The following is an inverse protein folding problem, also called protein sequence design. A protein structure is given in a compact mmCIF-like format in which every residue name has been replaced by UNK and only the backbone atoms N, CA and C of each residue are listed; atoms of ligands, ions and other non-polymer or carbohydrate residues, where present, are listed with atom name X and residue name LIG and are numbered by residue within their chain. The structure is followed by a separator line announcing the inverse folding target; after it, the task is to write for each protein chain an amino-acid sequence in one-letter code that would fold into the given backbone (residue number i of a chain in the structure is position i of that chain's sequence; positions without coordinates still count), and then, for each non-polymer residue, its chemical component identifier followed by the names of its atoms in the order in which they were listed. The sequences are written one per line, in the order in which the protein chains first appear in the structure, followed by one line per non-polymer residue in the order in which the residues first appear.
data_IF_159677078722
#
_entry.id   IF_159677078722
#
_cell.length_a   1.000
_cell.length_b   1.000
_cell.length_c   1.000
_cell.angle_alpha   90.00
_cell.angle_beta   90.00
_cell.angle_gamma   90.00
#
_symmetry.space_group_name_H-M   'P 1'
#
loop_
_entity.id
_entity.type
_entity.pdbx_description
1 polymer ?
#
# COMPACT_ATOMS: atom_id res chain seq x y z
N UNK A 1 -12.12 -6.87 2.00
CA UNK A 1 -11.36 -6.10 2.87
C UNK A 1 -10.44 -4.92 2.31
N UNK A 2 -9.08 -5.67 2.02
CA UNK A 2 -8.02 -5.13 1.80
C UNK A 2 -8.59 -3.99 0.41
N UNK A 3 -9.24 -4.38 -0.90
CA UNK A 3 -9.80 -3.20 -1.82
C UNK A 3 -10.25 -2.47 -1.53
N UNK A 4 -11.47 -2.80 -1.02
CA UNK A 4 -12.52 -1.46 -0.51
C UNK A 4 -11.83 -0.12 0.51
N UNK A 5 -10.20 -0.98 1.42
CA UNK A 5 -9.33 0.36 2.19
C UNK A 5 -8.75 0.64 0.67
N UNK A 6 -8.15 -0.13 -0.23
CA UNK A 6 -7.14 0.75 -0.85
C UNK A 6 -7.96 1.52 -1.61
N UNK A 7 -9.30 0.98 -2.37
CA UNK A 7 -10.00 2.02 -2.87
C UNK A 7 -10.66 3.29 -2.20
N UNK A 8 -10.74 3.50 -1.08
CA UNK A 8 -11.03 4.31 0.18
C UNK A 8 -9.56 5.38 0.26
N UNK A 9 -8.35 4.81 0.57
CA UNK A 9 -7.03 5.65 0.21
C UNK A 9 -6.96 6.52 -1.20
N UNK A 10 -7.55 5.61 -1.94
CA UNK A 10 -6.94 6.19 -3.46
C UNK A 10 -7.83 7.68 -3.16
N UNK A 11 -9.23 7.30 -3.41
CA UNK A 11 -10.39 8.38 -3.15
C UNK A 11 -9.19 9.49 -2.18
N UNK A 12 -9.20 9.35 -1.20
CA UNK A 12 -9.17 10.21 -0.14
C UNK A 12 -7.62 11.06 -0.60
N UNK A 13 -6.78 10.70 -1.06
CA UNK A 13 -5.41 10.65 -1.75
C UNK A 13 -5.97 12.13 -2.61
N UNK A 14 -6.60 11.75 -3.57
CA UNK A 14 -7.35 12.53 -4.68
C UNK A 14 -7.79 14.10 -4.10
N UNK A 15 -8.79 13.69 -3.03
CA UNK A 15 -9.48 14.44 -2.14
C UNK A 15 -8.62 15.80 -1.52
N UNK A 16 -8.02 15.05 -0.83
CA UNK A 16 -6.90 15.51 0.30
C UNK A 16 -5.63 16.57 -0.76
N UNK A 17 -5.79 15.91 -1.88
CA UNK A 17 -4.48 16.52 -3.13
C UNK A 17 -5.17 18.20 -3.43
N UNK A 18 -6.72 17.77 -3.73
CA UNK A 18 -7.02 19.22 -4.27
C UNK A 18 -7.34 20.04 -3.59
N UNK A 19 -7.63 19.80 -1.80
CA UNK A 19 -7.75 20.29 -0.85
C UNK A 19 -6.41 21.31 -0.58
N UNK A 20 -5.06 20.36 -0.83
CA UNK A 20 -3.91 21.08 -0.14
C UNK A 20 -3.33 22.08 -1.72
N UNK A 21 -3.93 21.95 -2.35
CA UNK A 21 -3.69 23.01 -3.39
C UNK A 21 -5.01 24.27 -3.46
N UNK A 22 -5.77 23.65 -3.18
CA UNK A 22 -6.81 25.16 -3.14
C UNK A 22 -6.84 25.85 -1.91
N UNK A 23 -6.69 25.13 -0.99
CA UNK A 23 -6.66 25.63 0.81
C UNK A 23 -5.47 25.83 1.36
N UNK A 24 -4.46 24.68 1.23
CA UNK A 24 -3.50 24.89 2.35
C UNK A 24 -2.17 25.39 1.80
N UNK A 25 -2.08 25.36 0.09
CA UNK A 25 -0.69 26.37 -0.19
C UNK A 25 -0.59 27.65 0.15
N UNK A 26 -1.56 28.07 0.42
CA UNK A 26 -1.04 29.71 0.71
C UNK A 26 -1.20 29.81 2.01
N UNK A 27 -1.62 29.05 3.44
CA UNK A 27 -1.49 29.04 4.68
C UNK A 27 -0.08 28.00 5.09
N UNK A 28 0.42 27.28 4.37
CA UNK A 28 1.45 26.40 4.80
C UNK A 28 3.06 26.84 4.21
N UNK A 29 4.11 26.58 5.02
CA UNK A 29 4.97 26.88 4.18
C UNK A 29 5.72 26.25 3.09
N UNK A 30 6.65 26.26 2.58
CA UNK A 30 6.94 25.39 1.42
C UNK A 30 7.51 24.16 1.50
N UNK A 31 8.20 24.27 2.78
CA UNK A 31 8.77 23.16 3.14
C UNK A 31 7.75 21.85 3.70
N UNK A 32 6.75 22.30 4.26
CA UNK A 32 5.46 21.70 4.34
C UNK A 32 4.29 21.06 3.62
N UNK A 33 4.51 22.28 2.67
CA UNK A 33 3.84 21.94 0.93
C UNK A 33 4.95 20.75 0.64
N UNK A 34 5.75 20.76 0.01
CA UNK A 34 6.86 19.88 -0.42
C UNK A 34 6.43 18.42 0.73
N UNK A 35 5.95 18.52 2.19
CA UNK A 35 5.85 17.07 2.81
C UNK A 35 4.15 16.53 2.25
N UNK A 36 3.54 17.61 2.18
CA UNK A 36 1.55 17.38 1.93
C UNK A 36 1.89 16.69 0.60
N UNK A 37 2.70 16.99 -0.47
CA UNK A 37 2.82 16.57 -1.86
C UNK A 37 3.46 15.03 -1.67
N UNK A 38 4.34 15.28 -1.18
CA UNK A 38 5.12 13.74 -0.92
C UNK A 38 4.10 12.88 -0.20
N UNK A 39 3.53 13.48 0.72
CA UNK A 39 2.27 12.28 1.62
C UNK A 39 1.26 11.63 0.65
N UNK A 40 1.23 12.68 -0.33
CA UNK A 40 0.08 12.62 -1.42
C UNK A 40 0.20 11.47 -2.50
N UNK A 41 1.42 11.55 -2.96
CA UNK A 41 1.91 10.34 -3.91
C UNK A 41 2.12 9.03 -3.46
N UNK A 42 2.60 9.63 -2.53
CA UNK A 42 2.94 7.92 -1.58
C UNK A 42 1.39 7.70 -1.43
N UNK A 43 0.54 8.02 -0.74
CA UNK A 43 -0.66 7.47 -0.67
C UNK A 43 -1.46 7.05 -1.55
N UNK A 44 -1.13 7.86 -3.42
CA UNK A 44 -1.56 7.57 -4.06
C UNK A 44 -1.06 5.85 -4.56
N UNK A 45 0.07 6.28 -4.51
CA UNK A 45 0.75 4.83 -5.45
C UNK A 45 0.86 3.37 -4.37
N UNK A 46 0.60 3.55 -2.95
CA UNK A 46 0.27 2.64 -2.12
C UNK A 46 -1.01 2.28 -2.26
N UNK A 47 -2.05 2.96 -2.87
CA UNK A 47 -3.31 2.59 -2.96
C UNK A 47 -3.75 1.81 -4.12
N UNK A 48 -3.10 2.36 -5.15
CA UNK A 48 -3.00 1.38 -6.09
C UNK A 48 -2.20 0.30 -6.01
N UNK A 49 -1.05 -0.30 -5.08
CA UNK A 49 -0.48 -1.43 -5.24
C UNK A 49 -1.97 -2.41 -3.99
N UNK A 50 -2.54 -1.32 -2.77
CA UNK A 50 -3.18 -2.07 -2.29
C UNK A 50 -4.28 -2.50 -3.16
N UNK A 51 -5.49 -1.79 -3.96
CA UNK A 51 -6.09 -2.55 -4.80
C UNK A 51 -6.11 -3.30 -5.62
N UNK A 52 -4.50 -3.34 -5.67
CA UNK A 52 -4.00 -4.55 -7.13
C UNK A 52 -4.06 -5.79 -6.28
N UNK A 53 -2.85 -6.03 -4.80
CA UNK A 53 -3.34 -6.99 -4.06
C UNK A 53 -4.53 -7.53 -3.94
N UNK A 54 -5.60 -6.55 -3.15
CA UNK A 54 -7.05 -7.30 -3.11
C UNK A 54 -7.34 -7.71 -4.11
N UNK A 55 -7.31 -7.17 -5.26
CA UNK A 55 -8.25 -7.80 -6.25
C UNK A 55 -7.65 -9.25 -6.64
N UNK A 56 -6.23 -9.46 -6.71
CA UNK A 56 -5.52 -10.69 -7.04
C UNK A 56 -5.93 -11.58 -5.75
N UNK A 57 -6.34 -11.11 -4.82
CA UNK A 57 -6.68 -11.82 -3.76
C UNK A 57 -8.17 -12.19 -3.66
N UNK A 58 -9.15 -11.66 -4.41
CA UNK A 58 -10.35 -11.93 -4.80
C UNK A 58 -10.54 -12.50 -6.27
N UNK A 59 -9.62 -12.61 -6.85
CA UNK A 59 -9.36 -13.65 -8.36
C UNK A 59 -9.58 -14.86 -7.82
N UNK A 60 -9.22 -15.84 -6.65
CA UNK A 60 -9.70 -16.45 -6.00
C UNK A 60 -8.55 -17.70 -6.84
N UNK A 61 -7.19 -17.59 -7.03
CA UNK A 61 -6.39 -18.85 -7.59
C UNK A 61 -5.81 -19.37 -6.39
N UNK A 62 -5.42 -20.16 -5.89
CA UNK A 62 -4.98 -20.80 -4.64
C UNK A 62 -3.38 -20.10 -4.50
N UNK A 63 -2.80 -19.67 -5.62
CA UNK A 63 -1.33 -18.74 -5.49
C UNK A 63 -1.73 -17.42 -4.34
N UNK A 64 -2.88 -16.88 -5.37
CA UNK A 64 -3.24 -15.49 -5.24
C UNK A 64 -3.97 -15.66 -3.56
N UNK A 65 -3.85 -16.49 -3.06
CA UNK A 65 -4.66 -16.59 -1.96
C UNK A 65 -3.34 -17.19 -0.44
N UNK A 66 -2.19 -16.51 -0.84
CA UNK A 66 -1.33 -16.68 -0.25
C UNK A 66 -1.39 -15.97 1.15
N UNK A 67 -1.30 -16.07 2.49
CA UNK A 67 -1.25 -15.33 3.65
C UNK A 67 0.09 -14.33 3.62
N UNK A 68 0.87 -14.51 2.95
CA UNK A 68 2.10 -13.44 2.49
C UNK A 68 1.50 -12.41 1.97
N UNK A 69 0.70 -12.97 0.67
CA UNK A 69 0.18 -11.71 -0.32
C UNK A 69 -0.88 -11.01 1.13
N UNK A 70 -1.49 -11.65 1.40
CA UNK A 70 -2.45 -10.38 1.87
C UNK A 70 -1.20 -10.04 3.32
N UNK A 71 -0.32 -10.66 4.21
CA UNK A 71 0.38 -10.21 4.92
C UNK A 71 0.99 -8.67 4.13
N UNK A 72 1.59 -8.63 3.25
CA UNK A 72 2.35 -7.84 2.74
C UNK A 72 1.10 -6.83 2.46
N UNK A 73 0.03 -6.85 2.05
CA UNK A 73 -1.08 -6.11 1.70
C UNK A 73 -1.70 -5.21 3.06
N UNK A 74 -1.72 -5.84 4.07
CA UNK A 74 -1.87 -5.25 5.61
C UNK A 74 -1.00 -4.40 5.94
N UNK A 75 0.40 -4.87 5.61
CA UNK A 75 1.23 -3.98 5.94
C UNK A 75 1.49 -2.80 5.19
N UNK A 76 0.99 -2.43 3.86
CA UNK A 76 0.91 -1.31 2.99
C UNK A 76 -0.37 -0.74 3.00
N UNK A 77 -1.24 -1.07 3.75
CA UNK A 77 -2.19 -0.43 4.46
C UNK A 77 -1.90 0.27 5.81
N UNK A 78 -1.13 -0.41 6.22
CA UNK A 78 -0.19 0.71 8.32
C UNK A 78 -0.02 1.26 7.97
N UNK A 79 1.28 1.24 6.98
CA UNK A 79 2.65 1.68 6.68
C UNK A 79 1.98 2.81 5.99
N UNK A 80 1.16 3.45 4.95
CA UNK A 80 0.44 3.97 4.35
C UNK A 80 -0.09 5.13 5.50
N UNK A 81 -1.15 4.51 5.94
CA UNK A 81 -1.45 5.52 7.24
C UNK A 81 -0.62 5.74 8.24
N UNK A 82 0.19 5.47 8.74
CA UNK A 82 1.34 6.01 9.65
C UNK A 82 2.12 6.91 9.14
N UNK A 83 2.49 6.95 7.92
CA UNK A 83 3.14 7.76 7.10
C UNK A 83 2.54 8.85 6.38
N UNK A 84 1.44 8.77 5.94
CA UNK A 84 0.84 9.20 4.70
C UNK A 84 -0.24 10.51 5.99
N UNK A 85 -0.94 9.92 6.53
CA UNK A 85 -1.92 10.57 7.62
C UNK A 85 -1.29 11.36 8.76
N UNK A 86 0.80 10.98 9.52
CA UNK A 86 1.29 11.30 9.93
C UNK A 86 1.49 12.18 9.32
N UNK A 87 1.88 12.75 8.52
CA UNK A 87 2.36 14.22 7.45
C UNK A 87 0.96 14.85 7.73
N UNK A 88 0.15 14.86 6.95
CA UNK A 88 -1.55 15.49 7.08
C UNK A 88 -1.98 15.88 8.14
N UNK A 89 -2.04 15.18 9.02
CA UNK A 89 -2.46 15.71 10.86
C UNK A 89 -1.55 16.34 11.59
N UNK A 90 0.00 15.99 10.94
CA UNK A 90 1.08 17.18 11.60
C UNK A 90 0.52 18.77 11.31
N UNK A 91 0.57 18.41 9.83
CA UNK A 91 0.76 19.84 9.17
C UNK A 91 -1.03 20.66 9.30
N UNK A 92 -1.92 19.61 9.11
CA UNK A 92 -3.02 20.50 8.80
C UNK A 92 -3.86 20.75 10.21
N UNK A 93 -3.63 20.21 11.50
CA UNK A 93 -4.16 20.50 12.77
C UNK A 93 -2.76 20.98 13.46
N UNK A 94 -1.85 21.67 12.57
CA UNK A 94 -0.42 21.90 13.70
C UNK A 94 -0.30 21.07 14.88
N UNK A 95 -0.01 19.72 14.51
CA UNK A 95 0.18 19.12 15.91
C UNK A 95 1.37 18.10 15.33
N UNK A 96 3.21 18.82 15.69
CA UNK A 96 4.06 18.77 14.76
C UNK A 96 4.41 17.30 15.77
N UNK A 97 3.60 16.57 16.74
CA UNK A 97 4.39 15.37 17.41
C UNK A 97 4.01 14.08 16.72
N UNK A 98 3.00 14.17 16.05
CA UNK A 98 2.43 13.14 14.68
C UNK A 98 2.98 12.58 13.82
N UNK A 99 4.24 13.79 13.29
CA UNK A 99 4.87 13.61 12.35
C UNK A 99 5.82 12.25 12.98
N UNK A 100 6.56 12.24 14.01
CA UNK A 100 7.24 11.21 14.55
C UNK A 100 6.50 9.63 13.92
N UNK A 101 5.20 9.20 13.62
CA UNK A 101 5.39 8.25 12.71
C UNK A 101 5.52 7.67 11.72
N UNK A 102 5.43 8.83 10.74
CA UNK A 102 6.20 8.67 9.88
C UNK A 102 6.95 7.85 9.41
N UNK A 103 8.41 7.97 9.63
CA UNK A 103 9.72 7.48 9.73
C UNK A 103 8.82 5.55 10.04
N UNK A 104 8.14 5.41 10.79
CA UNK A 104 7.72 4.08 11.62
C UNK A 104 6.64 3.73 10.45
N UNK A 105 6.16 4.08 9.85
CA UNK A 105 5.45 4.42 8.83
C UNK A 105 6.25 3.92 7.39
N UNK A 106 6.86 4.67 6.95
CA UNK A 106 8.36 4.68 5.99
C UNK A 106 8.28 3.28 6.05
N UNK A 107 9.08 2.92 7.11
CA UNK A 107 10.14 1.33 7.94
C UNK A 107 8.73 0.00 7.53
N UNK A 108 7.71 0.45 7.56
CA UNK A 108 6.48 -0.52 7.57
C UNK A 108 6.15 -0.75 5.98
N UNK A 109 6.07 0.57 5.24
CA UNK A 109 5.87 0.49 3.98
C UNK A 109 7.22 -0.37 2.98
N UNK A 110 8.64 -0.12 3.46
CA UNK A 110 9.55 -0.97 2.99
C UNK A 110 9.69 -2.33 3.24
N UNK A 111 9.17 -2.89 4.35
CA UNK A 111 8.82 -4.04 4.46
C UNK A 111 7.68 -4.77 3.95
N UNK A 112 6.81 -3.98 3.51
CA UNK A 112 6.11 -4.34 2.62
C UNK A 112 6.06 -4.96 1.34
N UNK A 113 6.87 -3.81 0.64
CA UNK A 113 7.77 -4.85 -1.02
C UNK A 113 8.93 -5.70 -1.05
N UNK A 114 9.62 -5.90 0.83
CA UNK A 114 10.29 -7.11 0.81
C UNK A 114 9.32 -8.81 1.03
N UNK A 115 7.93 -8.13 2.09
CA UNK A 115 7.22 -9.35 1.48
C UNK A 115 6.22 -9.41 0.28
N UNK A 116 6.14 -8.82 -0.52
CA UNK A 116 5.52 -8.81 -1.83
C UNK A 116 6.69 -9.33 -2.93
N UNK A 117 7.87 -8.66 -2.36
CA UNK A 117 9.03 -9.60 -3.48
C UNK A 117 9.35 -11.05 -3.28
N UNK A 118 9.15 -11.24 -1.73
CA UNK A 118 9.57 -12.53 -1.27
C UNK A 118 8.12 -13.49 -1.75
N UNK A 119 6.80 -13.04 -1.67
CA UNK A 119 5.90 -13.48 -2.91
C UNK A 119 6.04 -14.12 -3.64
N UNK A 120 6.42 -13.18 -4.60
CA UNK A 120 6.61 -13.33 -6.12
C UNK A 120 7.66 -14.15 -6.27
N UNK A 121 8.60 -14.30 -5.81
CA UNK A 121 9.51 -15.32 -5.67
C UNK A 121 9.05 -16.94 -5.72
N UNK A 122 8.53 -16.83 -4.25
CA UNK A 122 7.55 -18.32 -4.02
C UNK A 122 6.72 -18.84 -4.90
N UNK A 123 6.02 -17.46 -5.35
CA UNK A 123 4.48 -18.11 -6.68
C UNK A 123 5.31 -18.35 -7.68
N UNK A 124 6.74 -18.27 -8.25
CA UNK A 124 6.99 -18.26 -9.48
C UNK A 124 7.54 -20.11 -9.23
N UNK A 125 8.63 -20.68 -8.32
CA UNK A 125 8.40 -21.45 -7.35
C UNK A 125 7.40 -22.69 -7.32
N UNK A 126 6.42 -22.22 -7.22
CA UNK A 126 5.31 -22.77 -7.05
C UNK A 126 4.67 -23.32 -8.24
N UNK A 127 4.90 -22.22 -9.23
CA UNK A 127 4.39 -22.22 -10.41
C UNK A 127 5.22 -23.57 -11.46
N UNK A 128 6.62 -23.04 -11.85
CA UNK A 128 7.58 -23.85 -11.74
C UNK A 128 7.17 -25.45 -11.45
N UNK A 129 7.42 -25.42 -10.14
CA UNK A 129 7.06 -27.27 -10.01
C UNK A 129 5.68 -27.74 -9.96
N UNK A 130 4.90 -27.03 -10.12
CA UNK A 130 3.29 -28.00 -10.80
C UNK A 130 3.37 -27.98 -12.44
N UNK A 131 4.30 -27.26 -13.18
CA UNK A 131 4.58 -27.20 -14.77
C UNK A 131 5.21 -28.68 -15.13
N UNK A 132 5.83 -29.21 -14.48
CA UNK A 132 7.24 -29.93 -14.32
C UNK A 132 6.61 -31.18 -13.37
N UNK A 133 5.63 -31.35 -12.92
CA UNK A 133 4.75 -32.96 -12.43
C UNK A 133 4.28 -33.30 -13.68
N UNK A 134 4.96 -34.78 -14.31
CA UNK A 134 3.86 -35.30 -15.02
C UNK A 134 2.27 -35.14 -14.50
N UNK A 135 1.92 -35.18 -15.81
CA UNK A 135 0.34 -34.99 -15.37
C UNK A 135 0.02 -37.05 -15.34
N UNK A 136 -0.63 -36.96 -13.92
CA UNK A 136 -1.00 -38.83 -13.75
C UNK A 136 -1.80 -38.61 -14.99
N UNK A 137 -1.26 -39.81 -15.62
CA UNK A 137 -2.39 -40.26 -17.04
C UNK A 137 -3.15 -40.98 -16.05
N UNK A 138 -4.55 -40.26 -16.67
CA UNK A 138 -5.67 -41.53 -16.11
C UNK A 138 -5.93 -42.63 -16.44
N UNK A 139 -5.60 -43.46 -15.38
CA UNK A 139 -5.19 -44.97 -15.14
C UNK A 139 -6.76 -45.67 -16.47
N UNK A 140 -6.87 -46.48 -17.10
CA UNK A 140 -7.65 -46.95 -18.10
C UNK A 140 -9.18 -47.61 -17.19
#
# INVERSE_FOLDING_TARGET
MIVIIGAFLGFFSVFFGAHTEHTLREVVSEEQYRQLMTGIRYNQLNSIIICSIGLAVLSGSELLKSRLLQTAGYFFIIGTLLFCFGIYVSISLNIPQVVYLTPVGGLTIMASWILLFVFGIVALIKKSRRLNEPGESPNP
#
